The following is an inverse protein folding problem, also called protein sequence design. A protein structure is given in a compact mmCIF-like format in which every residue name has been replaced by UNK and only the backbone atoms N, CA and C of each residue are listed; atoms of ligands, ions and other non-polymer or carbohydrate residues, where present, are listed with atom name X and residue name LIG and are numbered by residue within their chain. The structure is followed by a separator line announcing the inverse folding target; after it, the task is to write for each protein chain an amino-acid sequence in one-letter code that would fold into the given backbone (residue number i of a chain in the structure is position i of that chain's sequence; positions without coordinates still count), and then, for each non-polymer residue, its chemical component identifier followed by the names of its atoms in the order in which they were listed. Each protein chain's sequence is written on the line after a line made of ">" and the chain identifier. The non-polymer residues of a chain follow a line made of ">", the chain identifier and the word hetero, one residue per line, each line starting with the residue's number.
data_IF_941486878807
#
_entry.id   IF_941486878807
#
_cell.length_a   1.000
_cell.length_b   1.000
_cell.length_c   1.000
_cell.angle_alpha   90.00
_cell.angle_beta   90.00
_cell.angle_gamma   90.00
#
_symmetry.space_group_name_H-M   'P 1'
#
loop_
_entity.id
_entity.type
_entity.pdbx_description
1 polymer ?
#
# COMPACT_ATOMS: atom_id res chain seq x y z
N UNK A 1 13.66 -3.10 75.37
CA UNK A 1 12.20 -3.81 75.08
C UNK A 1 12.47 -3.71 73.82
N UNK A 2 11.99 -4.84 73.20
CA UNK A 2 11.47 -5.80 72.55
C UNK A 2 12.02 -5.48 70.99
N UNK A 3 12.47 -6.42 70.45
CA UNK A 3 13.05 -6.64 69.11
C UNK A 3 11.89 -7.49 68.94
N UNK A 4 12.06 -8.15 67.08
CA UNK A 4 11.50 -9.57 66.90
C UNK A 4 10.11 -9.01 65.54
N UNK A 5 10.01 -9.54 64.44
CA UNK A 5 10.52 -10.85 63.96
C UNK A 5 10.25 -10.59 62.57
N UNK A 6 10.61 -11.60 61.68
CA UNK A 6 10.11 -12.26 59.90
C UNK A 6 9.61 -13.21 59.66
N UNK A 7 8.51 -12.86 58.97
CA UNK A 7 8.01 -13.98 58.10
C UNK A 7 8.47 -14.18 56.69
N UNK A 8 8.96 -14.78 56.34
CA UNK A 8 8.67 -15.44 54.87
C UNK A 8 7.79 -16.38 54.32
N UNK A 9 6.53 -16.84 53.68
CA UNK A 9 6.24 -18.19 53.77
C UNK A 9 6.06 -18.39 52.10
N UNK A 10 6.55 -19.88 51.85
CA UNK A 10 6.72 -20.40 50.40
C UNK A 10 5.45 -21.26 50.46
N UNK A 11 4.97 -21.43 48.88
CA UNK A 11 3.73 -22.69 48.31
C UNK A 11 3.90 -23.23 48.99
N UNK A 12 2.31 -23.72 48.31
CA UNK A 12 2.18 -25.20 47.44
C UNK A 12 1.85 -25.05 46.06
N UNK A 13 2.43 -25.78 45.18
CA UNK A 13 2.39 -26.16 44.30
C UNK A 13 1.00 -27.46 43.93
N UNK A 14 -0.55 -26.59 43.09
CA UNK A 14 -1.41 -28.22 42.43
C UNK A 14 -1.65 -27.32 41.10
N UNK A 15 -1.70 -27.28 39.99
CA UNK A 15 -1.88 -26.95 39.06
C UNK A 15 -2.73 -28.24 38.63
N UNK A 16 -3.67 -28.73 38.27
CA UNK A 16 -4.46 -30.06 37.07
C UNK A 16 -4.02 -30.30 35.93
N UNK A 17 -3.46 -31.54 35.48
CA UNK A 17 -2.97 -31.56 34.09
C UNK A 17 -4.56 -31.96 33.13
N UNK A 18 -4.10 -30.75 32.53
CA UNK A 18 -5.35 -30.61 31.23
C UNK A 18 -4.76 -31.34 29.75
N UNK A 19 -5.48 -32.32 29.34
CA UNK A 19 -4.99 -32.83 28.42
C UNK A 19 -4.87 -32.52 27.23
N UNK A 20 -4.32 -32.54 26.85
CA UNK A 20 -3.18 -32.75 24.94
C UNK A 20 -4.83 -32.33 24.45
N UNK A 21 -5.10 -31.34 23.39
CA UNK A 21 -5.72 -30.67 22.44
C UNK A 21 -5.02 -30.56 21.36
N UNK A 22 -4.72 -31.27 20.33
CA UNK A 22 -3.64 -30.97 19.64
C UNK A 22 -4.49 -30.32 18.19
N UNK A 23 -4.00 -29.28 18.09
CA UNK A 23 -4.74 -28.37 16.74
C UNK A 23 -3.30 -27.87 16.06
N UNK A 24 -2.64 -28.80 15.49
CA UNK A 24 -1.67 -28.43 14.40
C UNK A 24 -2.76 -28.56 13.01
N UNK A 25 -2.85 -27.03 12.60
CA UNK A 25 -3.10 -26.81 11.08
C UNK A 25 -2.16 -25.60 10.75
N UNK A 26 -1.11 -25.23 10.80
CA UNK A 26 -0.49 -24.35 10.64
C UNK A 26 0.98 -25.18 9.34
N UNK A 27 0.10 -24.98 8.17
CA UNK A 27 1.33 -25.78 6.86
C UNK A 27 0.80 -24.47 6.08
N UNK A 28 1.89 -23.75 5.95
CA UNK A 28 2.98 -22.79 4.62
C UNK A 28 4.27 -22.96 4.60
N UNK A 29 4.80 -23.58 3.69
CA UNK A 29 6.12 -24.03 3.21
C UNK A 29 6.57 -22.98 3.26
N UNK A 30 7.30 -22.83 4.48
CA UNK A 30 9.12 -22.11 3.83
C UNK A 30 9.64 -23.18 3.14
N UNK A 31 9.76 -22.51 1.77
CA UNK A 31 11.18 -23.58 0.87
C UNK A 31 12.54 -22.51 1.51
N UNK A 32 13.39 -23.43 2.10
CA UNK A 32 14.76 -23.30 2.25
C UNK A 32 15.52 -24.60 1.83
N UNK A 33 16.48 -24.24 0.47
CA UNK A 33 17.50 -24.60 0.00
C UNK A 33 18.19 -24.94 0.77
N UNK A 34 18.48 -26.24 1.05
CA UNK A 34 19.49 -26.97 1.49
C UNK A 34 20.89 -26.37 0.45
N UNK A 35 22.23 -25.99 1.21
CA UNK A 35 23.22 -26.61 0.67
C UNK A 35 23.92 -27.82 0.50
N UNK A 36 24.35 -28.63 -0.69
CA UNK A 36 24.96 -29.70 -1.42
C UNK A 36 26.62 -28.90 -1.98
N UNK A 37 27.72 -29.57 -0.83
CA UNK A 37 28.62 -29.46 -1.91
C UNK A 37 28.67 -30.62 -2.30
N UNK A 38 29.44 -30.29 -3.80
CA UNK A 38 29.96 -32.13 -4.03
C UNK A 38 31.45 -31.26 -5.79
N UNK A 39 32.12 -31.86 -5.34
CA UNK A 39 32.93 -31.47 -6.08
C UNK A 39 32.93 -32.07 -7.29
N UNK A 40 33.54 -31.11 -8.47
CA UNK A 40 34.22 -31.31 -9.88
C UNK A 40 34.09 -32.69 -10.98
N UNK A 41 33.50 -32.48 -12.10
CA UNK A 41 34.47 -33.01 -13.27
C UNK A 41 33.98 -32.55 -14.16
N UNK A 42 34.73 -32.07 -14.99
CA UNK A 42 34.50 -31.16 -16.19
C UNK A 42 33.99 -32.51 -17.98
N UNK A 43 32.95 -31.78 -18.05
CA UNK A 43 32.60 -32.26 -19.64
C UNK A 43 31.97 -31.27 -20.26
N UNK A 44 32.93 -30.30 -21.41
CA UNK A 44 32.38 -29.30 -22.11
C UNK A 44 31.46 -29.29 -23.35
N UNK A 45 30.57 -28.38 -23.62
CA UNK A 45 30.19 -28.09 -24.82
C UNK A 45 28.65 -28.50 -24.90
N UNK A 46 27.77 -28.16 -24.84
CA UNK A 46 26.45 -27.27 -25.48
C UNK A 46 25.59 -26.43 -24.97
N UNK A 47 25.55 -25.77 -24.35
CA UNK A 47 24.33 -24.86 -23.76
C UNK A 47 24.74 -23.57 -23.88
N UNK A 48 25.26 -22.94 -24.82
CA UNK A 48 25.88 -20.92 -24.95
C UNK A 48 24.55 -20.03 -25.68
N UNK A 49 23.64 -20.98 -26.52
CA UNK A 49 22.32 -20.86 -27.33
C UNK A 49 21.27 -20.35 -26.64
N UNK A 50 20.54 -21.08 -25.35
CA UNK A 50 19.78 -21.20 -24.82
C UNK A 50 19.25 -19.79 -23.43
N UNK A 51 20.82 -19.70 -23.05
CA UNK A 51 21.07 -18.70 -22.26
C UNK A 51 20.81 -17.26 -22.73
N UNK A 52 21.40 -16.85 -23.67
CA UNK A 52 21.65 -15.81 -24.29
C UNK A 52 20.15 -15.31 -25.06
N UNK A 53 19.24 -16.36 -25.34
CA UNK A 53 17.64 -15.94 -26.00
C UNK A 53 16.80 -15.40 -25.05
N UNK A 54 17.26 -16.11 -23.89
CA UNK A 54 16.09 -16.12 -22.52
C UNK A 54 16.54 -14.64 -21.97
N UNK A 55 17.83 -14.27 -21.79
CA UNK A 55 18.00 -12.65 -21.30
C UNK A 55 17.83 -11.72 -21.90
N UNK A 56 17.94 -12.03 -23.20
CA UNK A 56 17.28 -10.87 -24.48
C UNK A 56 15.73 -10.87 -24.41
N UNK A 57 15.02 -12.13 -24.05
CA UNK A 57 13.15 -12.01 -24.14
C UNK A 57 12.95 -11.22 -22.60
N UNK A 58 14.05 -11.45 -21.76
CA UNK A 58 13.71 -10.84 -20.22
C UNK A 58 13.77 -9.52 -20.60
N UNK A 59 14.87 -9.04 -21.20
CA UNK A 59 15.43 -7.33 -21.22
C UNK A 59 14.12 -6.66 -22.05
N UNK A 60 13.74 -7.55 -22.95
CA UNK A 60 12.50 -7.36 -24.22
C UNK A 60 11.22 -6.67 -23.58
N UNK A 61 10.96 -7.94 -22.73
CA UNK A 61 9.52 -7.72 -22.24
C UNK A 61 9.81 -6.48 -20.50
N UNK A 62 10.83 -6.36 -20.40
CA UNK A 62 11.39 -5.34 -18.89
C UNK A 62 11.13 -3.75 -19.71
N UNK A 63 11.63 -3.67 -20.54
CA UNK A 63 11.55 -2.28 -21.76
C UNK A 63 9.87 -2.15 -21.97
N UNK A 64 9.34 -3.27 -22.83
CA UNK A 64 7.89 -2.92 -22.81
C UNK A 64 7.21 -2.88 -21.70
N UNK A 65 7.33 -3.18 -20.29
CA UNK A 65 6.55 -3.29 -19.06
C UNK A 65 7.08 -1.83 -18.66
N UNK A 66 8.33 -1.31 -18.62
CA UNK A 66 8.62 0.36 -18.50
C UNK A 66 8.20 0.91 -19.31
N UNK A 67 7.61 0.62 -20.30
CA UNK A 67 7.47 1.93 -21.20
C UNK A 67 5.67 1.88 -21.24
N UNK A 68 4.94 0.97 -20.79
CA UNK A 68 3.55 0.42 -20.64
C UNK A 68 3.41 1.60 -19.21
N UNK A 69 4.18 1.51 -18.59
CA UNK A 69 3.93 2.29 -16.52
C UNK A 69 4.25 3.28 -17.61
N UNK A 70 5.09 3.83 -18.27
CA UNK A 70 5.36 5.19 -18.57
C UNK A 70 4.17 6.21 -19.16
N UNK A 71 3.45 5.40 -20.38
CA UNK A 71 2.42 5.88 -20.96
C UNK A 71 1.46 5.58 -20.04
N UNK A 72 1.15 5.22 -19.40
CA UNK A 72 -0.07 4.79 -18.35
C UNK A 72 0.20 6.04 -17.55
N UNK A 73 1.06 6.80 -17.02
CA UNK A 73 1.46 7.76 -15.98
C UNK A 73 1.52 9.44 -17.07
N UNK A 74 2.00 9.19 -18.30
CA UNK A 74 2.25 10.52 -18.99
C UNK A 74 0.78 11.53 -18.96
N UNK A 75 0.98 12.83 -18.42
CA UNK A 75 0.10 13.66 -18.74
C UNK A 75 -0.59 14.65 -18.15
N UNK A 76 -1.13 15.55 -17.67
CA UNK A 76 -1.20 16.36 -16.60
C UNK A 76 -2.30 15.89 -15.66
N UNK A 77 -2.05 15.60 -14.59
CA UNK A 77 -3.10 15.03 -13.99
C UNK A 77 -3.74 16.71 -12.76
N UNK A 78 -4.76 16.97 -12.42
CA UNK A 78 -5.41 18.15 -11.57
C UNK A 78 -6.07 16.51 -10.47
N UNK A 79 -5.64 17.67 -9.47
CA UNK A 79 -5.78 16.48 -7.88
C UNK A 79 -5.96 16.91 -6.89
N UNK A 80 -5.91 16.27 -5.63
CA UNK A 80 -6.72 17.23 -4.76
C UNK A 80 -5.77 15.56 -3.59
N UNK A 81 -4.92 15.88 -2.68
CA UNK A 81 -3.96 15.25 -1.71
C UNK A 81 -4.74 15.76 -0.26
N UNK A 82 -5.01 14.66 0.12
CA UNK A 82 -5.55 14.23 1.45
C UNK A 82 -4.79 13.80 2.38
N UNK A 83 -4.18 13.91 3.12
CA UNK A 83 -3.88 14.06 4.74
C UNK A 83 -4.50 13.17 5.73
N UNK A 84 -4.75 11.65 5.93
CA UNK A 84 -5.60 11.07 7.34
C UNK A 84 -4.63 10.55 8.23
N UNK A 85 -5.06 10.79 9.53
CA UNK A 85 -4.04 10.01 10.65
C UNK A 85 -4.45 8.73 10.75
N UNK A 86 -3.60 7.88 11.68
CA UNK A 86 -3.69 5.99 11.75
C UNK A 86 -5.14 5.86 12.15
N UNK A 87 -6.09 6.72 12.20
CA UNK A 87 -7.26 6.02 12.54
C UNK A 87 -8.55 6.39 11.26
N UNK A 88 -8.02 6.89 10.46
CA UNK A 88 -8.58 7.51 9.64
C UNK A 88 -9.30 8.83 9.23
N UNK A 89 -9.32 9.67 10.27
CA UNK A 89 -9.32 11.41 10.14
C UNK A 89 -9.00 12.09 9.40
N UNK A 90 -9.78 12.87 8.64
CA UNK A 90 -8.83 13.64 8.37
C UNK A 90 -8.11 15.16 8.36
N UNK A 91 -6.81 15.32 8.44
CA UNK A 91 -6.43 15.95 8.41
C UNK A 91 -6.01 17.63 7.85
N UNK A 92 -5.68 17.24 6.48
CA UNK A 92 -5.33 18.41 5.14
C UNK A 92 -5.85 17.71 3.90
N UNK A 93 -6.32 18.71 3.37
CA UNK A 93 -6.39 18.62 2.11
C UNK A 93 -6.22 19.82 1.00
N UNK A 94 -4.90 19.31 0.28
CA UNK A 94 -4.50 20.79 -0.65
C UNK A 94 -4.30 20.38 -1.91
N UNK A 95 -4.82 21.35 -2.80
CA UNK A 95 -4.88 20.91 -4.40
C UNK A 95 -3.84 20.92 -5.05
N UNK A 96 -3.34 20.00 -5.70
CA UNK A 96 -2.35 19.30 -6.56
C UNK A 96 -2.81 19.50 -8.08
N UNK A 97 -1.75 19.42 -8.83
CA UNK A 97 -0.98 19.38 -10.41
C UNK A 97 0.00 18.41 -10.44
N UNK A 98 0.08 17.59 -11.50
CA UNK A 98 0.46 16.89 -11.68
C UNK A 98 1.16 16.74 -13.03
N UNK A 99 2.69 16.90 -13.60
CA UNK A 99 2.92 17.56 -14.96
C UNK A 99 3.67 16.14 -15.11
N UNK A 100 3.45 14.86 -16.32
CA UNK A 100 4.27 13.95 -16.24
C UNK A 100 4.59 13.91 -17.31
N UNK A 101 6.06 13.47 -17.82
CA UNK A 101 6.67 13.95 -19.36
C UNK A 101 7.50 12.41 -19.55
N UNK A 102 7.77 12.04 -20.70
CA UNK A 102 9.08 11.27 -20.75
C UNK A 102 9.84 11.58 -21.83
N UNK A 103 11.28 11.07 -21.79
CA UNK A 103 12.26 11.22 -22.63
C UNK A 103 13.56 10.07 -22.76
N UNK A 104 14.34 9.54 -23.62
CA UNK A 104 15.34 8.81 -23.51
C UNK A 104 14.17 7.79 -24.63
N UNK A 105 14.89 6.67 -25.12
CA UNK A 105 14.49 5.39 -25.87
C UNK A 105 14.87 4.21 -25.03
N UNK A 106 13.95 2.69 -25.15
CA UNK A 106 14.83 1.69 -24.71
C UNK A 106 15.09 1.51 -23.28
N UNK A 107 15.94 1.04 -22.77
CA UNK A 107 16.67 0.97 -21.42
C UNK A 107 16.79 2.25 -21.42
N UNK A 108 17.52 3.41 -21.77
CA UNK A 108 17.50 4.66 -21.32
C UNK A 108 16.14 5.81 -21.34
N UNK A 109 14.91 4.82 -21.51
CA UNK A 109 13.57 5.64 -21.19
C UNK A 109 13.45 5.94 -20.01
N UNK A 110 13.39 7.27 -19.39
CA UNK A 110 12.72 8.07 -18.03
C UNK A 110 11.77 8.96 -18.07
N UNK A 111 10.92 9.06 -16.59
CA UNK A 111 9.82 9.52 -16.21
C UNK A 111 10.19 10.81 -15.69
N UNK A 112 9.89 11.37 -16.04
CA UNK A 112 9.95 12.96 -15.30
C UNK A 112 8.44 13.45 -14.97
N UNK A 113 8.66 13.79 -13.22
CA UNK A 113 7.32 14.39 -12.60
C UNK A 113 7.95 15.72 -12.24
N UNK A 114 6.81 16.99 -12.38
CA UNK A 114 6.82 18.20 -11.42
C UNK A 114 5.26 18.01 -11.19
N UNK A 115 5.22 17.86 -9.64
CA UNK A 115 4.24 18.21 -8.68
C UNK A 115 4.05 19.63 -8.27
N UNK A 116 3.28 20.13 -8.52
CA UNK A 116 2.38 21.98 -8.08
C UNK A 116 1.51 21.56 -6.69
N UNK A 117 1.80 22.35 -5.96
CA UNK A 117 0.98 22.78 -4.87
C UNK A 117 0.75 23.81 -4.83
N UNK A 118 -0.44 24.10 -4.55
CA UNK A 118 -1.89 25.22 -4.19
C UNK A 118 -0.68 25.70 -2.85
N UNK A 119 -0.45 26.86 -2.81
CA UNK A 119 -0.32 27.49 -1.65
C UNK A 119 -1.93 28.41 -0.96
N UNK A 120 -1.53 28.47 0.37
CA UNK A 120 -2.43 29.38 1.01
C UNK A 120 -2.47 30.85 0.73
N UNK A 121 -3.18 31.46 0.38
CA UNK A 121 -3.92 32.94 0.53
C UNK A 121 -2.87 33.51 1.67
N UNK A 122 -1.95 34.39 0.90
CA UNK A 122 -0.58 35.17 1.46
C UNK A 122 -1.79 36.33 2.40
N UNK A 123 -1.26 36.13 3.86
CA UNK A 123 -1.91 37.34 4.33
C UNK A 123 -1.77 38.69 4.36
N UNK A 124 -0.61 39.19 3.57
CA UNK A 124 -0.13 40.59 3.23
C UNK A 124 -0.68 40.71 1.98
N UNK A 125 -1.66 40.17 1.30
CA UNK A 125 -1.99 40.65 -0.17
C UNK A 125 -3.12 41.71 0.28
N UNK A 126 -2.57 42.99 -0.29
CA UNK A 126 -3.11 44.37 -0.76
C UNK A 126 -4.57 44.09 -1.35
N UNK A 127 -5.58 44.65 -1.12
CA UNK A 127 -6.78 44.62 -1.70
C UNK A 127 -6.27 45.21 -2.87
N UNK A 128 -6.89 44.55 -4.32
CA UNK A 128 -6.35 44.81 -5.53
C UNK A 128 -6.20 43.66 -6.55
N UNK A 129 -5.41 42.81 -6.03
CA UNK A 129 -4.86 41.55 -7.13
C UNK A 129 -5.22 40.40 -6.82
N UNK A 130 -6.13 40.00 -7.31
CA UNK A 130 -7.15 39.00 -6.88
C UNK A 130 -7.42 37.50 -7.15
N UNK A 131 -5.57 37.57 -8.28
CA UNK A 131 -5.77 36.63 -9.24
C UNK A 131 -4.29 35.77 -9.70
N UNK A 132 -3.54 35.95 -8.61
CA UNK A 132 -2.45 35.04 -8.94
C UNK A 132 -2.31 34.14 -7.81
N UNK A 133 -3.30 32.68 -8.13
CA UNK A 133 -2.88 31.48 -7.16
C UNK A 133 -1.52 31.38 -7.55
N UNK A 134 -0.72 31.16 -6.17
CA UNK A 134 0.63 30.68 -6.04
C UNK A 134 0.86 28.97 -6.26
N UNK A 135 1.92 29.08 -6.82
CA UNK A 135 1.86 27.26 -6.73
C UNK A 135 2.95 27.14 -6.56
N UNK A 136 3.78 26.66 -5.11
CA UNK A 136 4.82 25.47 -5.40
C UNK A 136 5.49 24.28 -6.48
N UNK A 137 6.05 24.17 -6.91
CA UNK A 137 6.70 23.09 -7.52
C UNK A 137 7.35 22.62 -7.26
N UNK A 138 7.25 20.98 -7.17
CA UNK A 138 8.59 20.19 -6.39
C UNK A 138 8.95 19.22 -7.55
N UNK A 139 9.97 18.87 -8.14
CA UNK A 139 10.89 18.32 -8.75
C UNK A 139 10.90 16.68 -7.83
N UNK A 140 9.89 15.39 -8.34
CA UNK A 140 10.28 14.31 -8.37
C UNK A 140 10.96 13.67 -9.05
N UNK A 141 11.95 12.86 -8.38
CA UNK A 141 12.83 12.24 -8.77
C UNK A 141 12.61 10.99 -10.03
N UNK A 142 13.62 11.13 -10.45
CA UNK A 142 13.52 11.04 -11.92
C UNK A 142 13.25 8.92 -11.85
N UNK A 143 12.39 8.50 -12.35
CA UNK A 143 11.94 7.51 -12.15
C UNK A 143 12.66 6.51 -13.94
N UNK A 144 13.30 5.98 -13.78
CA UNK A 144 13.87 5.34 -14.96
C UNK A 144 14.27 3.24 -14.99
N UNK A 145 14.58 2.91 -15.43
CA UNK A 145 15.17 1.28 -15.79
C UNK A 145 15.42 0.81 -14.52
N UNK A 146 16.56 1.80 -13.97
CA UNK A 146 17.02 0.84 -12.62
C UNK A 146 16.81 1.38 -11.50
N UNK A 147 16.16 2.84 -11.60
CA UNK A 147 15.48 3.08 -10.35
C UNK A 147 13.82 2.23 -9.92
N UNK A 148 13.18 2.25 -11.02
CA UNK A 148 11.35 0.88 -10.94
C UNK A 148 12.36 -0.12 -10.89
N UNK A 149 13.20 -1.04 -10.66
CA UNK A 149 13.64 -2.36 -10.30
C UNK A 149 14.58 -2.09 -9.01
N UNK A 150 15.77 -1.51 -8.45
CA UNK A 150 16.62 -1.52 -7.55
C UNK A 150 16.11 -0.87 -6.64
N UNK A 151 15.20 0.31 -6.73
CA UNK A 151 14.57 1.56 -5.86
C UNK A 151 13.51 1.51 -5.39
N UNK A 152 12.28 1.10 -6.01
CA UNK A 152 11.06 1.46 -5.80
C UNK A 152 10.21 0.01 -6.00
N UNK A 153 11.15 -1.00 -6.45
CA UNK A 153 10.67 -2.96 -6.55
C UNK A 153 9.28 -2.91 -6.98
N UNK A 154 9.05 -2.39 -8.32
CA UNK A 154 7.68 -2.13 -8.89
C UNK A 154 7.04 -3.15 -9.08
N UNK A 155 5.63 -3.12 -8.58
CA UNK A 155 4.51 -3.99 -8.86
C UNK A 155 3.52 -3.55 -9.67
N UNK A 156 3.71 -4.07 -11.19
CA UNK A 156 3.36 -3.58 -12.41
C UNK A 156 1.90 -4.33 -12.75
N UNK A 157 0.89 -4.29 -13.17
CA UNK A 157 -0.19 -4.71 -13.99
C UNK A 157 -0.48 -3.90 -15.07
N UNK A 158 0.13 -4.14 -16.06
CA UNK A 158 -0.32 -3.65 -17.53
C UNK A 158 -1.46 -3.45 -17.57
N UNK A 159 -2.24 -4.32 -17.99
CA UNK A 159 -3.67 -4.83 -18.20
C UNK A 159 -4.91 -4.08 -17.36
N UNK A 160 -4.39 -3.98 -16.32
CA UNK A 160 -5.44 -3.94 -14.86
C UNK A 160 -5.10 -2.14 -14.78
N UNK A 161 -4.25 -1.69 -15.51
CA UNK A 161 -3.77 -0.70 -15.20
C UNK A 161 -3.50 -0.05 -13.53
N UNK A 162 -2.83 -0.88 -12.83
CA UNK A 162 -2.41 -0.93 -11.11
C UNK A 162 -1.18 -0.57 -11.24
N UNK A 163 -0.68 -0.06 -10.09
CA UNK A 163 0.64 -0.19 -9.44
C UNK A 163 0.96 -0.31 -8.08
N UNK A 164 2.00 -0.62 -7.86
CA UNK A 164 2.97 -0.45 -6.42
C UNK A 164 4.37 -0.30 -6.49
N UNK A 165 4.82 1.16 -5.90
CA UNK A 165 6.60 1.49 -5.73
C UNK A 165 6.49 1.61 -4.08
N UNK A 166 7.81 1.69 -4.15
CA UNK A 166 8.11 1.88 -2.36
C UNK A 166 9.25 3.17 -2.83
N UNK A 167 8.83 4.10 -1.54
CA UNK A 167 10.07 5.52 -1.68
C UNK A 167 10.81 5.17 -0.42
N UNK A 168 11.95 5.49 -0.80
CA UNK A 168 12.63 5.49 0.17
C UNK A 168 12.36 6.51 1.45
N UNK A 169 11.71 7.86 1.60
CA UNK A 169 11.80 9.12 2.21
C UNK A 169 10.51 9.58 2.02
N UNK A 170 9.62 9.99 2.89
CA UNK A 170 8.65 10.54 3.04
C UNK A 170 8.61 12.16 1.90
N UNK A 171 10.09 12.75 1.50
CA UNK A 171 10.09 13.81 1.92
C UNK A 171 9.09 14.91 0.43
N UNK A 172 8.78 14.28 -0.60
CA UNK A 172 8.17 14.89 -1.28
C UNK A 172 6.42 14.75 -0.66
N UNK A 173 6.11 14.40 -0.07
CA UNK A 173 4.92 14.09 0.83
C UNK A 173 4.87 14.93 2.15
N UNK A 174 6.03 15.04 2.86
CA UNK A 174 6.43 16.47 3.77
C UNK A 174 6.30 17.69 2.99
N UNK A 175 6.78 17.68 1.46
CA UNK A 175 6.81 19.33 1.00
C UNK A 175 5.36 19.70 0.33
N UNK A 176 4.35 18.72 0.29
CA UNK A 176 3.33 19.41 -0.31
C UNK A 176 2.64 19.83 1.16
N UNK A 177 2.53 19.14 2.50
CA UNK A 177 2.19 19.66 3.68
C UNK A 177 2.61 21.44 3.89
N UNK A 178 4.07 21.06 3.66
CA UNK A 178 4.45 22.34 4.33
C UNK A 178 4.20 23.25 2.92
N UNK A 179 4.47 23.24 1.88
CA UNK A 179 3.97 23.90 0.98
C UNK A 179 2.65 24.71 0.84
N UNK A 180 1.78 23.55 0.66
CA UNK A 180 0.62 23.69 0.93
C UNK A 180 -0.85 23.72 2.16
N UNK A 181 -0.08 23.81 3.27
CA UNK A 181 -0.82 24.18 4.61
C UNK A 181 0.14 25.44 5.27
N UNK A 182 1.03 25.83 4.96
CA UNK A 182 1.94 26.76 5.51
C UNK A 182 2.45 27.75 4.58
N UNK A 183 2.60 27.37 3.51
CA UNK A 183 2.88 28.56 2.20
C UNK A 183 4.19 29.27 2.76
N UNK A 184 4.06 30.19 2.07
CA UNK A 184 5.44 31.28 2.09
C UNK A 184 5.53 31.67 3.52
N UNK A 185 4.87 30.96 4.84
CA UNK A 185 5.24 31.58 6.07
C UNK A 185 6.08 30.41 6.94
N UNK A 186 6.06 29.43 5.96
CA UNK A 186 7.23 27.91 6.66
C UNK A 186 8.24 28.66 7.54
N UNK A 187 8.41 28.86 8.99
CA UNK A 187 9.96 28.62 9.15
C UNK A 187 10.47 27.82 9.02
N UNK A 188 10.63 26.75 8.50
CA UNK A 188 11.58 25.08 8.07
C UNK A 188 11.90 24.80 9.74
N UNK A 189 10.90 24.72 11.15
CA UNK A 189 10.91 24.65 11.73
C UNK A 189 10.36 23.08 11.82
N UNK A 190 11.17 22.18 12.74
CA UNK A 190 11.45 20.63 12.16
C UNK A 190 9.89 20.07 12.60
N UNK A 191 8.85 20.75 13.37
CA UNK A 191 7.93 20.10 13.97
C UNK A 191 7.29 21.76 14.08
N UNK A 192 6.29 21.97 13.18
CA UNK A 192 5.11 23.07 13.28
C UNK A 192 4.28 22.68 13.78
N UNK A 193 3.63 24.27 13.84
CA UNK A 193 2.67 23.92 15.24
C UNK A 193 1.58 23.66 14.40
N UNK A 194 0.45 22.76 14.54
CA UNK A 194 -1.27 21.91 14.22
C UNK A 194 -0.62 21.12 13.30
N UNK A 195 0.60 20.94 12.38
CA UNK A 195 0.54 20.41 11.11
C UNK A 195 1.51 18.75 11.38
N UNK A 196 0.67 17.92 10.88
CA UNK A 196 1.67 16.85 11.23
C UNK A 196 1.85 16.30 10.04
N UNK A 197 4.00 16.19 10.25
CA UNK A 197 4.71 16.13 9.32
C UNK A 197 5.24 14.89 9.52
N UNK A 198 5.29 13.42 8.35
CA UNK A 198 6.35 12.13 8.38
C UNK A 198 7.31 12.70 8.83
N UNK A 199 7.64 11.14 9.60
CA UNK A 199 8.98 11.05 9.85
C UNK A 199 10.35 11.21 8.97
N UNK A 200 11.03 11.91 9.55
CA UNK A 200 12.52 11.79 8.54
C UNK A 200 13.39 10.58 8.40
N UNK A 201 12.66 9.60 8.79
CA UNK A 201 13.51 8.19 8.24
C UNK A 201 12.70 7.04 8.76
N UNK A 202 11.34 7.20 8.05
CA UNK A 202 10.00 6.27 7.99
C UNK A 202 10.84 5.12 7.67
N UNK A 203 10.06 3.94 8.00
CA UNK A 203 10.50 2.01 8.05
C UNK A 203 9.95 1.90 6.82
N UNK A 204 8.68 2.36 6.60
CA UNK A 204 8.16 1.89 4.90
C UNK A 204 7.47 3.32 4.56
N UNK A 205 7.44 3.55 3.29
CA UNK A 205 6.74 4.35 2.31
C UNK A 205 5.96 3.38 1.49
N UNK A 206 5.11 3.36 1.17
CA UNK A 206 4.26 2.27 0.05
C UNK A 206 3.35 3.33 -0.25
N UNK A 207 3.38 3.38 -1.80
CA UNK A 207 2.38 3.30 -3.00
C UNK A 207 1.67 2.68 -3.50
N UNK A 208 0.44 2.45 -3.21
CA UNK A 208 -0.45 1.42 -4.11
C UNK A 208 -1.41 2.89 -4.79
N UNK A 209 -1.08 2.50 -6.09
CA UNK A 209 -1.88 3.04 -7.13
C UNK A 209 -2.68 1.93 -8.35
N UNK A 210 -4.43 2.71 -8.27
CA UNK A 210 -5.34 1.70 -9.01
C UNK A 210 -6.14 3.11 -9.85
N UNK A 211 -6.32 2.69 -11.17
CA UNK A 211 -6.98 3.49 -11.70
C UNK A 211 -8.42 3.33 -12.07
N UNK A 212 -9.32 4.56 -12.17
CA UNK A 212 -10.85 4.19 -12.07
C UNK A 212 -11.09 3.19 -13.70
N UNK A 213 -12.26 2.26 -13.51
CA UNK A 213 -12.56 1.64 -14.82
C UNK A 213 -13.44 2.40 -15.40
N UNK A 214 -13.96 3.55 -14.80
CA UNK A 214 -15.06 4.29 -15.61
C UNK A 214 -14.54 5.59 -16.07
N UNK A 215 -13.00 6.35 -15.31
CA UNK A 215 -13.02 7.63 -15.83
C UNK A 215 -11.09 7.40 -15.83
N UNK A 216 -10.64 8.67 -16.66
CA UNK A 216 -9.29 8.57 -16.87
C UNK A 216 -8.77 9.43 -15.31
N UNK A 217 -8.97 8.62 -14.32
CA UNK A 217 -8.88 9.20 -13.27
C UNK A 217 -8.13 7.88 -12.10
N UNK A 218 -7.37 8.37 -11.28
CA UNK A 218 -6.56 7.67 -10.48
C UNK A 218 -6.82 7.72 -8.98
N UNK A 219 -6.19 7.13 -8.03
CA UNK A 219 -6.16 7.10 -6.76
C UNK A 219 -5.07 6.24 -6.38
N UNK A 220 -4.27 7.26 -5.60
CA UNK A 220 -2.51 6.70 -5.34
C UNK A 220 -2.55 7.28 -3.85
N UNK A 221 -2.36 5.83 -3.40
CA UNK A 221 -2.56 5.71 -1.80
C UNK A 221 -1.34 5.68 -1.00
N UNK A 222 -0.48 6.26 0.08
CA UNK A 222 0.46 5.95 0.19
C UNK A 222 0.22 5.24 1.85
N UNK A 223 0.92 4.38 2.21
CA UNK A 223 1.22 4.20 3.57
C UNK A 223 2.27 4.75 4.12
N UNK A 224 2.40 5.42 5.02
CA UNK A 224 3.91 5.82 5.82
C UNK A 224 3.91 5.06 7.43
N UNK A 225 4.40 5.01 7.65
CA UNK A 225 5.07 4.08 8.90
C UNK A 225 6.15 4.68 9.64
N UNK A 226 6.34 4.89 10.96
CA UNK A 226 6.69 5.44 11.62
C UNK A 226 8.65 4.39 11.89
N UNK A 227 9.18 4.97 11.90
CA UNK A 227 10.63 4.06 12.05
C UNK A 227 10.31 2.70 13.31
N UNK A 228 9.46 2.66 14.13
CA UNK A 228 8.95 1.58 15.20
C UNK A 228 8.39 0.74 14.31
N UNK A 229 7.69 0.86 12.99
CA UNK A 229 6.81 -0.13 12.01
C UNK A 229 5.29 0.35 12.43
N UNK A 230 4.95 0.99 13.09
CA UNK A 230 3.18 1.48 13.02
C UNK A 230 2.67 2.14 12.19
N UNK A 231 1.48 2.62 11.88
CA UNK A 231 1.09 3.65 10.97
C UNK A 231 1.28 4.82 11.63
N UNK A 232 1.74 6.12 10.82
CA UNK A 232 2.26 7.21 11.16
C UNK A 232 1.25 8.08 10.60
N UNK A 233 1.21 7.96 9.09
CA UNK A 233 -0.25 8.42 8.35
C UNK A 233 -0.54 7.83 6.89
N UNK A 234 -1.11 8.21 6.12
CA UNK A 234 -1.95 7.64 4.90
C UNK A 234 -2.16 9.28 4.39
N UNK A 235 -1.46 8.95 3.08
CA UNK A 235 -1.89 9.90 2.06
C UNK A 235 -2.96 8.93 0.86
N UNK A 236 -3.65 10.03 0.45
CA UNK A 236 -4.29 9.79 -0.61
C UNK A 236 -4.27 11.24 -2.22
N UNK A 237 -3.90 10.42 -2.56
CA UNK A 237 -4.03 11.61 -3.88
C UNK A 237 -5.32 11.21 -5.06
N UNK A 238 -6.15 11.79 -4.92
CA UNK A 238 -7.22 11.60 -6.21
C UNK A 238 -7.01 12.65 -7.19
N UNK A 239 -6.42 11.79 -8.45
CA UNK A 239 -6.10 12.60 -9.83
C UNK A 239 -6.71 12.72 -10.97
N UNK A 240 -7.34 13.30 -11.43
CA UNK A 240 -8.09 13.06 -12.91
C UNK A 240 -7.37 13.74 -13.98
N UNK A 241 -7.04 13.22 -15.02
CA UNK A 241 -6.37 13.76 -16.19
C UNK A 241 -7.81 14.29 -17.51
N UNK A 242 -7.71 15.62 -16.66
CA UNK A 242 -9.24 16.59 -17.59
C UNK A 242 -8.93 17.72 -17.32
N UNK A 243 -8.97 18.80 -18.03
CA UNK A 243 -8.76 20.12 -18.36
C UNK A 243 -10.26 20.83 -17.13
N UNK A 244 -10.97 19.73 -16.26
CA UNK A 244 -11.63 20.54 -15.51
C UNK A 244 -11.28 20.75 -14.57
N UNK A 245 -12.40 20.88 -13.54
CA UNK A 245 -12.29 20.88 -12.09
C UNK A 245 -11.01 19.65 -11.30
N UNK A 246 -10.35 19.88 -10.49
CA UNK A 246 -9.86 18.64 -9.49
C UNK A 246 -10.86 17.65 -8.90
N UNK A 247 -10.74 16.04 -9.22
CA UNK A 247 -11.83 15.59 -8.05
C UNK A 247 -11.60 15.43 -6.87
N UNK A 248 -12.97 15.54 -6.26
CA UNK A 248 -12.68 15.70 -4.53
C UNK A 248 -13.23 14.66 -3.94
N UNK A 249 -13.38 14.14 -2.79
CA UNK A 249 -13.48 12.65 -2.20
C UNK A 249 -15.19 13.26 -1.76
N UNK A 250 -15.67 12.66 -1.98
CA UNK A 250 -17.46 13.14 -1.33
C UNK A 250 -17.35 12.82 0.14
N UNK A 251 -17.52 14.32 0.85
CA UNK A 251 -17.42 14.34 2.09
C UNK A 251 -18.77 14.16 2.81
N UNK A 252 -20.38 14.02 1.67
CA UNK A 252 -21.72 14.07 1.65
C UNK A 252 -22.11 12.57 2.71
N UNK A 253 -21.13 11.65 3.17
CA UNK A 253 -21.47 10.62 3.96
C UNK A 253 -20.70 10.31 4.84
N UNK A 254 -20.24 11.42 5.54
CA UNK A 254 -19.49 11.53 6.66
C UNK A 254 -20.29 10.99 8.48
N UNK A 255 -21.67 11.05 7.69
CA UNK A 255 -22.54 10.87 9.02
C UNK A 255 -22.94 9.08 8.73
N UNK A 256 -22.54 8.36 7.64
CA UNK A 256 -22.99 6.85 7.14
C UNK A 256 -21.77 5.97 7.81
N UNK A 257 -21.59 4.81 8.74
CA UNK A 257 -20.84 3.75 8.85
C UNK A 257 -19.78 3.54 7.77
N UNK A 258 -18.67 3.57 7.58
CA UNK A 258 -17.95 3.85 5.86
C UNK A 258 -17.72 1.94 6.22
N UNK A 259 -18.16 1.28 6.95
CA UNK A 259 -17.80 -0.23 6.93
C UNK A 259 -19.02 -0.72 5.97
N UNK A 260 -20.12 -0.09 6.10
CA UNK A 260 -21.34 -0.70 5.36
C UNK A 260 -21.09 -1.11 4.18
N UNK A 261 -20.82 0.13 2.83
CA UNK A 261 -20.46 -0.17 1.40
C UNK A 261 -19.72 -1.48 1.32
N UNK A 262 -18.63 -1.88 2.27
CA UNK A 262 -17.72 -3.10 2.01
C UNK A 262 -18.51 -4.42 2.28
N UNK A 263 -19.60 -4.94 3.73
CA UNK A 263 -20.32 -5.92 3.92
C UNK A 263 -20.87 -6.75 2.61
N UNK A 264 -21.15 -7.80 3.06
CA UNK A 264 -21.65 -8.69 1.80
C UNK A 264 -20.14 -9.53 1.41
N UNK A 265 -21.36 -10.21 0.38
CA UNK A 265 -20.20 -11.56 -0.14
C UNK A 265 -19.77 -10.60 -1.66
N UNK A 266 -18.37 -10.63 -1.77
CA UNK A 266 -17.59 -10.19 -2.96
C UNK A 266 -16.73 -11.71 -3.85
N UNK A 267 -17.09 -11.21 -5.10
CA UNK A 267 -16.75 -12.37 -5.56
C UNK A 267 -15.90 -11.96 -7.30
N UNK A 268 -14.74 -12.25 -7.62
CA UNK A 268 -13.63 -11.83 -8.32
C UNK A 268 -12.94 -12.91 -8.94
N UNK A 269 -11.29 -12.21 -8.94
CA UNK A 269 -9.98 -12.93 -9.47
C UNK A 269 -9.49 -12.21 -9.25
N UNK A 270 -8.39 -12.72 -8.98
CA UNK A 270 -6.56 -12.02 -8.82
C UNK A 270 -5.65 -12.51 -9.36
N UNK A 271 -4.86 -11.17 -9.57
CA UNK A 271 -3.68 -11.70 -10.35
C UNK A 271 -2.12 -11.05 -9.45
N UNK A 272 -1.21 -12.12 -9.35
CA UNK A 272 -0.32 -12.05 -8.18
C UNK A 272 1.28 -11.82 -9.18
N UNK A 273 2.17 -10.76 -8.95
CA UNK A 273 3.05 -10.58 -9.81
C UNK A 273 4.49 -10.17 -8.98
N UNK A 274 5.74 -11.02 -9.36
CA UNK A 274 6.59 -10.64 -8.93
C UNK A 274 7.10 -9.14 -8.54
N UNK A 275 7.75 -8.51 -7.57
CA UNK A 275 8.20 -7.48 -7.87
C UNK A 275 9.72 -7.13 -8.35
N UNK A 276 9.50 -5.85 -9.24
CA UNK A 276 10.69 -5.69 -10.54
C UNK A 276 9.87 -5.62 -11.71
N UNK A 277 10.65 -4.92 -12.67
CA UNK A 277 10.24 -4.46 -13.72
C UNK A 277 9.60 -5.28 -14.99
N UNK A 278 10.44 -6.73 -14.46
CA UNK A 278 10.21 -8.11 -15.56
C UNK A 278 8.55 -8.21 -15.24
N UNK A 279 7.98 -8.43 -13.32
CA UNK A 279 6.68 -8.40 -13.03
C UNK A 279 6.27 -9.18 -13.26
N UNK A 280 7.29 -10.65 -13.63
CA UNK A 280 6.61 -12.11 -14.07
C UNK A 280 5.35 -12.14 -12.71
N UNK A 281 3.94 -12.88 -13.69
CA UNK A 281 3.16 -13.67 -13.43
C UNK A 281 3.43 -14.93 -12.03
N UNK A 282 2.92 -14.98 -10.90
CA UNK A 282 3.38 -16.18 -10.28
C UNK A 282 1.94 -16.86 -10.15
N UNK A 283 1.09 -16.44 -10.20
CA UNK A 283 -0.25 -17.20 -9.88
C UNK A 283 -1.65 -16.25 -9.99
N UNK A 284 -2.79 -16.69 -10.33
CA UNK A 284 -4.17 -16.51 -10.59
C UNK A 284 -4.50 -17.09 -9.45
N UNK A 285 -5.63 -16.47 -9.49
CA UNK A 285 -6.64 -17.18 -8.61
C UNK A 285 -8.46 -16.78 -8.25
N UNK A 286 -9.47 -17.37 -8.54
CA UNK A 286 -10.48 -17.02 -7.83
C UNK A 286 -11.10 -16.60 -7.14
N UNK A 287 -11.42 -15.48 -6.27
CA UNK A 287 -11.75 -14.90 -5.32
C UNK A 287 -13.12 -14.96 -4.37
N UNK A 288 -13.42 -15.31 -3.33
CA UNK A 288 -14.50 -14.97 -2.44
C UNK A 288 -13.85 -14.76 -1.33
N UNK A 289 -14.79 -12.83 -0.93
CA UNK A 289 -14.37 -12.75 0.31
C UNK A 289 -15.58 -12.28 1.03
N UNK A 290 -15.89 -12.45 2.21
CA UNK A 290 -17.12 -12.15 2.98
C UNK A 290 -16.56 -11.23 3.64
N UNK A 291 -17.56 -10.06 3.99
CA UNK A 291 -17.25 -9.32 5.14
C UNK A 291 -18.62 -9.25 5.74
N UNK A 292 -19.22 -9.70 7.00
CA UNK A 292 -20.50 -9.53 7.72
C UNK A 292 -19.92 -9.14 9.26
N UNK A 293 -21.36 -8.61 9.97
CA UNK A 293 -21.32 -8.04 11.61
C UNK A 293 -21.91 -8.96 11.89
N UNK A 294 -21.28 -9.58 13.10
CA UNK A 294 -22.06 -10.58 13.77
C UNK A 294 -22.72 -9.72 15.29
N UNK A 295 -23.39 -10.50 15.79
CA UNK A 295 -24.78 -10.43 16.67
C UNK A 295 -23.79 -9.24 18.19
N UNK A 296 -22.48 -9.15 17.81
CA UNK A 296 -21.76 -8.60 18.96
C UNK A 296 -20.83 -7.42 18.30
N UNK A 297 -21.61 -6.96 17.17
CA UNK A 297 -20.84 -5.67 16.14
C UNK A 297 -19.49 -5.82 16.01
N UNK A 298 -19.19 -7.26 16.00
CA UNK A 298 -17.49 -7.82 15.48
C UNK A 298 -17.68 -7.69 13.95
N UNK A 299 -16.67 -7.53 13.20
CA UNK A 299 -16.54 -7.69 11.59
C UNK A 299 -15.83 -9.09 11.70
N UNK A 300 -16.43 -9.99 10.87
CA UNK A 300 -16.03 -11.67 10.73
C UNK A 300 -15.27 -10.94 8.98
N UNK A 301 -14.76 -11.79 8.55
CA UNK A 301 -13.93 -11.66 7.29
C UNK A 301 -13.42 -12.94 6.77
N UNK A 302 -14.06 -13.51 5.89
CA UNK A 302 -13.39 -14.83 5.55
C UNK A 302 -13.23 -14.21 3.84
N UNK A 303 -12.08 -15.12 3.61
CA UNK A 303 -10.80 -14.78 2.45
C UNK A 303 -11.12 -15.94 1.91
N UNK A 304 -11.45 -16.43 0.62
CA UNK A 304 -11.30 -17.89 0.07
C UNK A 304 -10.61 -17.33 -1.19
N UNK A 305 -9.83 -18.15 -1.42
CA UNK A 305 -8.52 -18.03 -2.64
C UNK A 305 -7.84 -19.38 -3.72
N UNK A 306 -9.01 -19.44 -5.19
CA UNK A 306 -8.98 -21.14 -5.37
C UNK A 306 -7.94 -20.87 -6.53
N UNK A 307 -6.87 -21.32 -6.63
CA UNK A 307 -5.36 -21.23 -7.89
C UNK A 307 -5.68 -21.54 -8.94
N UNK A 308 -5.95 -21.19 -9.98
CA UNK A 308 -5.84 -21.34 -11.75
C UNK A 308 -4.88 -22.21 -11.92
N UNK A 309 -4.89 -23.22 -12.26
CA UNK A 309 -4.59 -24.41 -12.96
C UNK A 309 -3.30 -25.51 -11.70
N UNK A 310 -4.06 -24.73 -10.34
CA UNK A 310 -3.36 -25.69 -9.02
C UNK A 310 -4.65 -26.10 -8.26
N UNK A 311 -4.92 -27.34 -7.95
CA UNK A 311 -5.76 -27.78 -6.94
C UNK A 311 -5.81 -27.63 -5.93
N UNK A 312 -5.35 -26.45 -5.27
CA UNK A 312 -4.94 -25.65 -4.16
C UNK A 312 -5.84 -24.53 -4.29
N UNK A 313 -6.91 -24.51 -2.79
CA UNK A 313 -7.68 -23.60 -2.28
C UNK A 313 -7.07 -22.97 -0.69
N UNK A 314 -6.84 -21.95 -0.53
CA UNK A 314 -6.64 -21.33 0.98
C UNK A 314 -8.01 -20.86 1.25
N UNK A 315 -8.48 -20.83 2.33
CA UNK A 315 -9.23 -20.05 3.08
C UNK A 315 -8.77 -19.83 4.35
N UNK A 316 -9.04 -17.89 4.62
CA UNK A 316 -8.05 -17.42 5.83
C UNK A 316 -9.12 -16.73 6.20
N UNK A 317 -9.86 -16.85 7.80
CA UNK A 317 -11.26 -16.47 8.41
C UNK A 317 -10.07 -15.13 9.34
N UNK A 318 -10.60 -14.34 9.87
CA UNK A 318 -10.91 -13.13 10.66
C UNK A 318 -11.59 -13.20 11.62
N UNK A 319 -11.66 -12.55 12.51
CA UNK A 319 -12.40 -11.39 13.52
C UNK A 319 -12.24 -10.24 13.70
N UNK A 320 -12.45 -8.78 13.62
CA UNK A 320 -12.15 -7.83 14.04
C UNK A 320 -13.37 -7.41 15.13
N UNK A 321 -12.48 -6.04 15.40
CA UNK A 321 -13.62 -5.31 16.51
C UNK A 321 -13.14 -3.79 15.83
N UNK A 322 -14.94 -3.43 15.07
CA UNK A 322 -14.95 -2.04 14.60
C UNK A 322 -14.76 -1.02 15.84
N UNK A 323 -14.20 -0.01 15.41
CA UNK A 323 -14.07 1.41 16.43
C UNK A 323 -13.98 2.46 15.08
N UNK A 324 -15.34 3.42 15.15
CA UNK A 324 -15.32 4.52 13.93
C UNK A 324 -14.85 4.12 12.58
N UNK A 325 -13.93 4.12 12.42
CA UNK A 325 -12.92 4.27 10.62
C UNK A 325 -12.21 3.01 10.69
N UNK A 326 -11.67 2.90 12.24
CA UNK A 326 -10.89 1.49 12.44
C UNK A 326 -11.36 0.09 12.52
N UNK A 327 -10.69 -0.91 12.15
CA UNK A 327 -11.20 -2.33 12.37
C UNK A 327 -9.96 -3.04 12.64
N UNK A 328 -9.62 -3.19 13.91
CA UNK A 328 -8.61 -4.07 14.35
C UNK A 328 -9.37 -5.52 14.25
N UNK A 329 -8.05 -6.28 13.79
CA UNK A 329 -8.66 -8.01 13.65
C UNK A 329 -7.34 -8.41 14.62
N UNK A 330 -7.93 -9.72 15.55
CA UNK A 330 -7.50 -10.59 16.35
C UNK A 330 -5.55 -10.83 16.20
N UNK A 331 -5.32 -10.63 14.63
CA UNK A 331 -4.52 -11.32 14.39
C UNK A 331 -2.90 -10.60 14.24
N UNK A 332 -3.33 -9.15 14.70
CA UNK A 332 -2.71 -7.91 14.83
C UNK A 332 -2.76 -7.25 13.09
N UNK A 333 -3.43 -7.07 12.56
CA UNK A 333 -4.04 -6.29 11.19
C UNK A 333 -5.24 -5.58 11.45
N UNK A 334 -4.78 -4.33 10.73
CA UNK A 334 -6.17 -3.23 11.04
C UNK A 334 -6.35 -2.71 9.35
N UNK A 335 -7.76 -2.45 9.11
CA UNK A 335 -8.16 -2.01 8.20
C UNK A 335 -8.91 -0.41 8.16
N UNK A 336 -8.38 0.39 8.19
CA UNK A 336 -8.27 2.25 8.19
C UNK A 336 -9.15 2.39 6.90
N UNK A 337 -10.58 2.81 7.31
CA UNK A 337 -11.59 2.73 6.53
C UNK A 337 -11.80 4.55 6.14
N UNK A 338 -11.84 4.83 4.79
CA UNK A 338 -11.73 6.11 4.59
C UNK A 338 -12.86 6.86 3.60
N UNK A 339 -12.82 8.11 3.71
CA UNK A 339 -13.73 8.49 2.55
C UNK A 339 -13.75 8.33 0.91
N UNK A 340 -14.73 8.25 0.36
CA UNK A 340 -14.77 7.69 -1.05
C UNK A 340 -14.80 6.41 -1.61
N UNK A 341 -15.47 5.81 -0.74
CA UNK A 341 -15.13 4.60 -0.81
C UNK A 341 -13.82 3.86 -0.74
N UNK A 342 -12.93 4.05 0.18
CA UNK A 342 -12.01 3.63 0.47
C UNK A 342 -11.05 3.35 1.83
N UNK A 343 -10.63 2.11 1.77
CA UNK A 343 -9.73 1.81 2.63
C UNK A 343 -8.32 1.10 2.40
N UNK A 344 -7.35 1.63 3.46
CA UNK A 344 -5.96 0.99 3.26
C UNK A 344 -5.90 -0.49 4.70
N UNK A 345 -5.43 -1.07 3.98
CA UNK A 345 -5.03 -2.31 5.63
C UNK A 345 -3.68 -2.42 5.67
N UNK A 346 -3.15 -2.72 7.05
CA UNK A 346 -1.81 -3.00 7.36
C UNK A 346 -1.81 -3.62 8.26
N UNK A 347 -0.71 -4.44 9.12
CA UNK A 347 -0.44 -4.54 10.07
C UNK A 347 -0.58 -3.68 11.40
N UNK A 348 -0.90 -3.76 12.38
CA UNK A 348 -0.62 -2.99 13.61
C UNK A 348 0.82 -2.37 13.72
N UNK A 349 1.64 -3.39 13.44
CA UNK A 349 3.53 -3.25 14.19
C UNK A 349 3.71 -3.82 13.04
N UNK A 350 4.61 -3.86 12.26
CA UNK A 350 5.48 -4.53 11.54
C UNK A 350 6.42 -5.05 12.02
N UNK A 351 6.85 -4.41 12.75
CA UNK A 351 8.28 -4.54 14.05
C UNK A 351 7.99 -5.76 14.09
N UNK A 352 6.68 -6.19 14.86
CA UNK A 352 6.19 -7.46 15.33
C UNK A 352 6.54 -8.80 14.23
N UNK A 353 5.96 -8.36 13.01
CA UNK A 353 5.76 -9.00 12.08
C UNK A 353 7.64 -9.68 11.69
N UNK A 354 8.44 -8.75 11.50
CA UNK A 354 9.62 -9.00 10.96
C UNK A 354 10.35 -9.84 12.48
N UNK A 355 10.44 -9.23 13.82
CA UNK A 355 10.55 -9.97 14.79
C UNK A 355 10.46 -11.15 14.62
N UNK A 356 9.21 -11.61 14.69
CA UNK A 356 8.61 -13.44 14.17
C UNK A 356 8.66 -13.79 12.95
N UNK A 357 10.00 -13.37 12.34
CA UNK A 357 10.17 -13.61 11.17
C UNK A 357 8.88 -14.11 9.94
N UNK A 358 7.64 -13.00 10.26
CA UNK A 358 6.32 -13.46 8.73
C UNK A 358 6.62 -12.65 8.17
N UNK A 359 6.17 -12.91 7.28
CA UNK A 359 5.55 -11.85 5.55
C UNK A 359 4.63 -10.88 6.79
N UNK A 360 4.67 -9.95 6.20
CA UNK A 360 3.18 -9.20 6.14
C UNK A 360 3.10 -8.56 4.49
N UNK A 361 1.84 -7.64 5.08
CA UNK A 361 1.38 -7.07 3.63
C UNK A 361 0.71 -5.91 3.75
N UNK A 362 0.97 -4.62 2.83
CA UNK A 362 0.07 -3.42 3.08
C UNK A 362 -0.89 -3.62 1.91
N UNK A 363 -2.74 -3.16 2.05
CA UNK A 363 -3.20 -3.35 0.96
C UNK A 363 -4.22 -1.87 0.97
N UNK A 364 -4.33 -1.31 -0.35
CA UNK A 364 -5.45 0.14 -0.87
C UNK A 364 -6.84 -1.09 -1.14
N UNK A 365 -7.94 -0.67 -0.84
CA UNK A 365 -8.97 -0.59 -1.83
C UNK A 365 -9.70 0.51 -1.84
N UNK A 366 -10.40 0.18 -3.30
CA UNK A 366 -11.31 1.38 -3.88
C UNK A 366 -12.42 0.79 -4.50
N UNK A 367 -13.75 1.01 -3.89
CA UNK A 367 -14.85 0.76 -4.22
C UNK A 367 -15.63 2.22 -5.52
N UNK A 368 -15.47 1.72 -6.84
CA UNK A 368 -15.60 2.47 -7.47
C UNK A 368 -17.33 2.42 -7.56
N UNK A 369 -18.16 1.46 -7.53
CA UNK A 369 -19.23 1.79 -7.55
C UNK A 369 -19.90 0.84 -6.14
N UNK A 370 -20.92 0.88 -5.80
CA UNK A 370 -21.57 -0.56 -4.63
C UNK A 370 -21.22 -1.35 -4.96
N UNK A 371 -21.35 -2.04 -5.96
CA UNK A 371 -21.15 -3.38 -6.63
C UNK A 371 -20.06 -3.72 -7.20
N UNK A 372 -19.16 -2.80 -7.14
CA UNK A 372 -17.67 -2.91 -7.87
C UNK A 372 -16.54 -2.58 -6.91
N UNK A 373 -15.37 -3.13 -6.78
CA UNK A 373 -13.95 -2.61 -6.22
C UNK A 373 -13.25 -3.51 -6.66
N UNK A 374 -12.24 -2.59 -6.78
CA UNK A 374 -10.41 -2.97 -7.05
C UNK A 374 -9.64 -2.95 -5.67
N UNK A 375 -8.68 -3.56 -5.71
CA UNK A 375 -7.73 -4.28 -4.26
C UNK A 375 -6.44 -4.50 -4.65
N UNK A 376 -5.63 -3.49 -4.47
CA UNK A 376 -3.79 -3.98 -4.29
C UNK A 376 -3.43 -4.05 -3.47
N UNK A 377 -2.57 -5.17 -3.05
CA UNK A 377 -2.38 -5.75 -1.94
C UNK A 377 -0.85 -5.97 -2.31
N UNK A 378 0.26 -5.11 -1.46
CA UNK A 378 1.98 -4.89 -1.44
C UNK A 378 2.17 -6.38 -0.61
N UNK A 379 2.79 -7.43 -0.97
CA UNK A 379 3.39 -8.49 0.02
C UNK A 379 4.83 -8.18 0.03
N UNK A 380 5.11 -7.95 1.19
CA UNK A 380 6.55 -7.94 2.20
C UNK A 380 6.99 -9.28 2.75
N UNK A 381 8.41 -9.91 2.40
CA UNK A 381 8.95 -10.96 3.22
C UNK A 381 9.41 -10.63 4.64
N UNK A 382 10.06 -11.16 5.50
CA UNK A 382 10.57 -11.09 6.82
C UNK A 382 11.34 -10.10 7.05
N UNK A 383 12.51 -9.17 5.96
CA UNK A 383 13.22 -8.19 6.40
C UNK A 383 12.28 -6.86 5.88
N UNK A 384 11.19 -7.04 5.54
CA UNK A 384 10.71 -5.78 4.73
C UNK A 384 10.76 -5.13 3.27
N UNK A 385 11.41 -6.14 2.52
CA UNK A 385 11.35 -5.94 1.31
C UNK A 385 10.59 -6.48 0.27
N UNK A 386 9.67 -5.48 -0.53
CA UNK A 386 8.50 -5.78 -0.88
C UNK A 386 8.57 -6.89 -2.03
N UNK A 387 8.36 -8.35 -1.95
CA UNK A 387 8.32 -9.46 -2.99
C UNK A 387 7.36 -9.71 -4.17
N UNK A 388 6.14 -9.26 -3.98
CA UNK A 388 5.56 -9.09 -4.74
C UNK A 388 4.00 -8.41 -4.77
N UNK A 389 2.98 -7.76 -5.69
CA UNK A 389 1.79 -7.38 -5.67
C UNK A 389 0.77 -7.93 -6.08
N UNK A 390 -0.78 -8.00 -5.84
CA UNK A 390 -1.53 -8.68 -6.09
C UNK A 390 -2.69 -7.86 -6.04
N UNK A 391 -3.36 -7.80 -7.52
CA UNK A 391 -4.05 -7.06 -7.99
C UNK A 391 -5.30 -8.13 -7.80
N UNK A 392 -6.46 -7.54 -7.02
CA UNK A 392 -8.05 -7.71 -7.38
C UNK A 392 -9.11 -7.19 -7.84
N UNK A 393 -10.02 -7.33 -8.88
CA UNK A 393 -11.04 -7.17 -9.15
C UNK A 393 -12.38 -8.15 -8.75
N UNK A 394 -13.27 -7.48 -8.46
CA UNK A 394 -13.71 -7.57 -7.13
C UNK A 394 -15.29 -7.55 -7.25
N UNK A 395 -16.65 -8.33 -7.68
CA UNK A 395 -17.99 -7.88 -7.57
C UNK A 395 -19.16 -7.84 -6.07
N UNK A 396 -19.69 -7.53 -6.07
CA UNK A 396 -20.76 -7.73 -5.05
C UNK A 396 -21.90 -8.34 -5.71
N UNK A 397 -22.03 -9.93 -4.60
CA UNK A 397 -23.37 -10.66 -4.93
C UNK A 397 -24.71 -10.00 -4.45
N UNK A 398 -25.49 -9.78 -5.06
CA UNK A 398 -26.67 -9.96 -4.60
C UNK A 398 -27.00 -10.88 -3.62
N UNK A 399 -27.22 -10.35 -2.76
CA UNK A 399 -28.07 -11.29 -1.43
C UNK A 399 -29.15 -12.09 -1.37
#
# INVERSE_FOLDING_TARGET
>A
MASSLHCSVSLPSSFPKLSNFNTNSNQFFSFNPYSHSSSSSSSSIKSSIKSTSTSLEETAMSIDNLRTFFNLNIGKWNGSFYQFDAVGNLLQQVTTKLSVSSYGEAELMSLIQSLYIKQPSSNTSVAGDDNDTEWAEYKIKETNMFTVDKYQQIGFFPSEKAFALRYQTAGMLETVLRQGVLGEDDTGEESPRNLKIPSRRPSIVCENCLYSLQRDMRARAFHILEPKGTVDMLIIFLEERSEGSHPLLDNAGDTTNRITPFLGKWKGHSITKRSGVYGSTISEADTVVLHEMDDNDQLIQDVTSTFVGENVTTNVHWTGTVSDNLVTFDGGYQMILLPGGMYVGSPCDVSKSVAQSKSFHLEFCWLETPDKRQRLVRTFDIEGLAVSSTYFYETKLLS
#
